data_IF_773057803292
#
_entry.id   IF_773057803292
#
_cell.length_a   1.000
_cell.length_b   1.000
_cell.length_c   1.000
_cell.angle_alpha   90.00
_cell.angle_beta   90.00
_cell.angle_gamma   90.00
#
_symmetry.space_group_name_H-M   'P 1'
#
loop_
_entity.id
_entity.type
_entity.pdbx_description
1 polymer ?
#
# COMPACT_ATOMS: atom_id res chain seq x y z
N UNK A 1 14.06 10.85 28.56
CA UNK A 1 14.14 9.66 29.38
C UNK A 1 14.67 8.35 28.58
N UNK A 2 15.15 7.78 29.09
CA UNK A 2 15.78 6.67 28.44
C UNK A 2 13.95 5.12 28.72
N UNK A 3 14.05 4.93 27.97
CA UNK A 3 12.68 3.77 28.23
C UNK A 3 13.43 2.65 28.33
N UNK A 4 13.16 1.70 29.85
CA UNK A 4 13.78 0.67 29.88
C UNK A 4 12.15 -0.42 30.36
N UNK A 5 12.89 -1.55 30.44
CA UNK A 5 11.85 -2.94 30.39
C UNK A 5 10.95 -2.31 31.87
N UNK A 6 12.01 -2.15 33.04
CA UNK A 6 11.14 -1.91 34.15
C UNK A 6 10.10 -0.92 34.14
N UNK A 7 10.55 0.41 33.80
CA UNK A 7 9.50 1.59 33.54
C UNK A 7 8.51 1.11 32.63
N UNK A 8 8.88 0.55 31.78
CA UNK A 8 7.61 -0.08 30.72
C UNK A 8 6.50 -0.49 31.22
N UNK A 9 6.80 -2.06 31.96
CA UNK A 9 6.28 -2.47 32.84
C UNK A 9 5.64 -1.99 33.67
N UNK A 10 5.94 -1.50 34.53
CA UNK A 10 5.31 -0.14 35.63
C UNK A 10 4.51 0.98 34.89
N UNK A 11 4.64 1.33 33.61
CA UNK A 11 3.41 1.85 33.21
C UNK A 11 2.61 1.28 32.58
N UNK A 12 2.90 0.23 31.74
CA UNK A 12 1.66 -0.56 31.32
C UNK A 12 0.95 -1.08 32.61
N UNK A 13 1.46 -1.34 33.60
CA UNK A 13 0.58 -2.05 34.83
C UNK A 13 -0.33 -1.19 35.63
N UNK A 14 0.35 0.47 35.92
CA UNK A 14 -0.58 1.33 35.78
C UNK A 14 -1.91 1.74 35.13
N UNK A 15 -1.99 1.30 33.64
CA UNK A 15 -2.41 2.04 32.64
C UNK A 15 -3.50 0.29 33.14
N UNK A 16 -3.29 -0.81 32.84
CA UNK A 16 -4.44 -1.85 32.93
C UNK A 16 -4.98 -1.50 34.04
N UNK A 17 -3.89 -1.72 35.30
CA UNK A 17 -4.95 -1.63 36.76
C UNK A 17 -5.96 -0.04 36.14
N UNK A 18 -6.23 0.60 35.59
CA UNK A 18 -6.96 1.76 35.71
C UNK A 18 -7.92 1.44 34.73
N UNK A 19 -7.75 0.33 33.97
CA UNK A 19 -8.89 0.09 32.36
C UNK A 19 -9.30 -0.99 32.88
N UNK A 20 -10.47 -1.65 32.87
CA UNK A 20 -11.22 -2.45 32.52
C UNK A 20 -11.48 -2.65 31.11
N UNK A 21 -10.61 -2.41 30.46
CA UNK A 21 -10.55 -2.97 28.84
C UNK A 21 -8.56 -3.77 28.71
N UNK A 22 -8.34 -3.72 29.69
CA UNK A 22 -6.64 -3.64 29.67
C UNK A 22 -6.38 -4.90 31.00
N UNK A 23 -7.31 -4.74 31.58
CA UNK A 23 -7.18 -5.46 33.33
C UNK A 23 -6.78 -7.11 32.82
N UNK A 24 -7.29 -8.13 31.85
CA UNK A 24 -6.76 -8.99 31.34
C UNK A 24 -5.68 -8.78 30.11
N UNK A 25 -5.32 -8.32 29.98
CA UNK A 25 -3.80 -7.98 29.19
C UNK A 25 -3.11 -8.10 29.53
N UNK A 26 -2.20 -9.60 29.23
CA UNK A 26 -1.19 -9.86 29.53
C UNK A 26 0.53 -8.62 28.84
N UNK A 27 1.41 -8.21 29.78
CA UNK A 27 2.29 -7.77 29.28
C UNK A 27 3.26 -8.30 28.30
N UNK A 28 3.65 -7.76 27.09
CA UNK A 28 4.02 -8.90 26.59
C UNK A 28 5.81 -9.03 26.91
N UNK A 29 6.27 -10.77 25.89
CA UNK A 29 7.69 -10.93 26.59
C UNK A 29 8.40 -9.29 25.83
N UNK A 30 9.69 -8.98 27.11
CA UNK A 30 10.92 -8.00 26.36
C UNK A 30 12.17 -8.76 26.12
N UNK A 31 13.11 -8.33 25.35
CA UNK A 31 14.25 -8.90 25.15
C UNK A 31 15.25 -7.93 24.06
N UNK A 32 16.42 -8.66 23.73
CA UNK A 32 17.10 -7.98 22.59
C UNK A 32 16.69 -8.79 21.39
N UNK A 33 17.03 -8.34 20.30
CA UNK A 33 16.74 -8.49 18.51
C UNK A 33 17.21 -10.23 18.58
N UNK A 34 18.57 -10.18 19.36
CA UNK A 34 19.10 -12.10 19.40
C UNK A 34 18.12 -13.24 20.13
N UNK A 35 17.57 -12.16 21.27
CA UNK A 35 16.66 -13.01 22.13
C UNK A 35 15.32 -13.01 21.59
N UNK A 36 14.82 -12.39 20.92
CA UNK A 36 13.63 -12.41 20.00
C UNK A 36 13.88 -12.98 18.53
N UNK A 37 15.02 -13.28 18.17
CA UNK A 37 15.26 -14.24 16.60
C UNK A 37 15.13 -15.69 17.55
N UNK A 38 15.75 -16.04 18.54
CA UNK A 38 15.48 -17.26 19.42
C UNK A 38 14.54 -17.48 20.19
N UNK A 39 13.21 -16.76 20.02
CA UNK A 39 12.39 -16.94 20.73
C UNK A 39 11.62 -17.37 19.41
N UNK A 40 11.42 -17.09 18.32
CA UNK A 40 10.93 -17.01 17.10
C UNK A 40 11.58 -18.38 16.46
N UNK A 41 12.46 -18.75 16.77
CA UNK A 41 13.35 -20.30 16.08
C UNK A 41 12.53 -21.07 16.84
N UNK A 42 12.65 -20.98 18.76
CA UNK A 42 11.84 -21.97 19.61
C UNK A 42 10.76 -22.03 19.50
N UNK A 43 9.54 -21.48 18.27
CA UNK A 43 8.32 -21.95 18.61
C UNK A 43 7.43 -21.01 18.48
N UNK A 44 8.18 -19.76 19.43
CA UNK A 44 7.31 -18.65 20.85
C UNK A 44 6.59 -17.41 19.22
N UNK A 45 6.18 -18.15 18.14
CA UNK A 45 6.03 -17.47 16.40
C UNK A 45 3.98 -16.76 16.86
N UNK A 46 3.50 -16.62 18.72
CA UNK A 46 2.45 -15.92 18.36
C UNK A 46 2.18 -15.10 19.74
N UNK A 47 2.19 -13.65 18.76
CA UNK A 47 1.81 -12.84 19.68
C UNK A 47 3.05 -11.53 19.70
N UNK A 48 2.70 -10.62 20.27
CA UNK A 48 3.99 -9.65 20.27
C UNK A 48 5.41 -9.73 21.03
N UNK A 49 6.52 -9.04 20.79
CA UNK A 49 7.75 -9.39 21.40
C UNK A 49 7.71 -8.16 21.43
N UNK A 50 8.81 -7.04 22.33
CA UNK A 50 9.45 -6.05 22.62
C UNK A 50 10.76 -5.89 22.53
N UNK A 51 11.06 -5.73 21.82
CA UNK A 51 13.16 -5.15 21.59
C UNK A 51 13.16 -3.98 22.36
N UNK A 52 14.26 -4.02 23.04
CA UNK A 52 14.58 -2.72 23.61
C UNK A 52 15.55 -2.22 23.34
N UNK A 53 15.81 -1.54 22.41
CA UNK A 53 17.63 -0.80 21.89
C UNK A 53 17.87 -0.07 22.82
N UNK A 54 19.16 -0.14 22.95
CA UNK A 54 20.20 0.72 24.13
C UNK A 54 20.42 2.44 24.12
N UNK A 55 19.74 3.13 22.78
CA UNK A 55 18.60 4.74 22.66
C UNK A 55 17.94 4.70 23.39
N UNK A 56 17.03 3.41 24.13
CA UNK A 56 15.45 3.70 24.77
C UNK A 56 14.57 3.53 23.83
N UNK A 57 15.12 2.92 22.11
CA UNK A 57 13.78 2.73 21.37
C UNK A 57 12.95 1.75 21.78
N UNK A 58 11.74 1.39 21.74
CA UNK A 58 10.92 0.14 21.99
C UNK A 58 10.18 -0.29 20.05
N UNK A 59 10.83 -1.16 20.18
CA UNK A 59 10.12 -2.24 18.62
C UNK A 59 9.32 -3.25 18.93
N UNK A 60 8.10 -2.94 18.49
CA UNK A 60 7.09 -4.38 18.24
C UNK A 60 7.04 -5.41 17.07
N UNK A 61 7.64 -6.18 17.93
CA UNK A 61 7.99 -7.33 16.58
C UNK A 61 6.44 -8.86 17.16
N UNK A 62 5.91 -8.50 15.63
CA UNK A 62 4.08 -9.78 15.44
C UNK A 62 4.49 -11.23 15.35
N UNK A 63 5.95 -11.53 14.87
CA UNK A 63 6.23 -13.12 14.36
C UNK A 63 7.56 -13.12 13.64
N UNK A 64 8.24 -13.76 12.86
CA UNK A 64 9.24 -13.95 11.86
C UNK A 64 9.24 -13.21 11.18
N UNK A 65 10.00 -11.66 11.25
CA UNK A 65 10.89 -10.23 10.50
C UNK A 65 9.28 -9.74 10.52
N UNK A 66 8.43 -9.64 11.23
CA UNK A 66 7.12 -8.91 11.44
C UNK A 66 7.51 -7.85 12.05
N UNK A 67 8.08 -6.68 11.79
CA UNK A 67 8.37 -5.66 12.64
C UNK A 67 6.90 -4.41 12.60
N UNK A 68 6.07 -4.37 13.46
CA UNK A 68 4.92 -4.14 13.70
C UNK A 68 4.73 -2.28 14.36
N UNK A 69 5.83 -1.83 14.84
CA UNK A 69 5.54 -0.20 15.22
C UNK A 69 7.38 -0.68 16.02
N UNK A 70 7.70 1.49 15.95
CA UNK A 70 8.94 1.62 16.80
C UNK A 70 8.60 2.74 17.32
N UNK A 71 8.78 2.47 18.48
CA UNK A 71 8.56 3.97 19.66
C UNK A 71 9.34 4.26 20.34
N UNK A 72 9.53 5.85 19.97
CA UNK A 72 10.87 6.72 21.11
C UNK A 72 10.26 7.24 21.92
N UNK A 73 8.89 7.54 22.07
CA UNK A 73 8.30 7.59 23.81
C UNK A 73 7.64 6.53 24.31
N UNK A 74 7.38 6.84 25.76
CA UNK A 74 6.92 5.92 26.43
C UNK A 74 5.53 5.76 26.28
N UNK A 75 4.67 7.13 26.08
CA UNK A 75 3.52 7.37 25.87
C UNK A 75 3.15 6.74 24.09
N UNK A 76 3.76 6.66 23.09
CA UNK A 76 3.74 5.95 22.16
C UNK A 76 3.37 4.27 22.64
N UNK A 77 4.97 3.90 22.67
CA UNK A 77 5.00 2.38 23.49
C UNK A 77 3.60 2.01 24.06
N UNK A 78 2.98 2.43 24.82
CA UNK A 78 2.26 2.27 25.60
C UNK A 78 0.71 2.58 24.82
N UNK A 79 0.68 3.69 23.79
CA UNK A 79 -0.54 3.56 22.94
C UNK A 79 -0.41 2.07 22.04
N UNK A 80 0.62 1.89 21.10
CA UNK A 80 0.87 0.87 20.74
C UNK A 80 0.29 -0.60 21.12
N UNK A 81 1.24 -0.76 22.76
CA UNK A 81 0.18 -1.83 23.24
C UNK A 81 -0.82 -1.76 23.88
N UNK A 82 -1.76 -1.04 23.85
CA UNK A 82 -3.27 -0.47 24.17
C UNK A 82 -3.94 -0.90 22.46
N UNK A 83 -3.19 -0.29 21.65
CA UNK A 83 -4.17 -0.79 20.24
C UNK A 83 -3.97 -2.69 20.11
N UNK A 84 -2.80 -2.90 20.46
CA UNK A 84 -2.58 -4.03 19.97
C UNK A 84 -3.40 -5.14 20.48
N UNK A 85 -3.76 -4.71 22.29
CA UNK A 85 -4.80 -5.41 23.02
C UNK A 85 -5.84 -5.13 22.87
N UNK A 86 -6.55 -3.73 22.38
CA UNK A 86 -8.21 -3.87 21.94
C UNK A 86 -8.16 -4.17 20.73
N UNK A 87 -7.31 -4.88 19.85
CA UNK A 87 -7.83 -5.37 18.52
C UNK A 87 -8.23 -7.21 18.48
N UNK A 88 -8.22 -7.63 19.85
CA UNK A 88 -8.37 -8.92 20.54
C UNK A 88 -9.80 -8.73 20.83
N UNK A 89 -10.51 -7.71 20.89
CA UNK A 89 -11.75 -7.25 21.95
C UNK A 89 -12.33 -7.27 21.30
N UNK A 90 -12.95 -6.29 20.00
CA UNK A 90 -13.26 -6.20 18.79
C UNK A 90 -12.93 -6.23 17.46
N UNK A 91 -13.90 -6.85 16.74
CA UNK A 91 -13.32 -7.37 15.43
C UNK A 91 -13.87 -6.36 13.92
N UNK A 92 -13.76 -5.04 14.42
CA UNK A 92 -14.32 -4.03 13.77
C UNK A 92 -13.22 -2.56 14.13
N UNK A 93 -13.16 -1.90 13.10
CA UNK A 93 -12.16 -0.26 13.11
C UNK A 93 -12.79 0.56 13.82
N UNK A 94 -14.07 0.62 13.59
CA UNK A 94 -14.97 1.46 14.44
C UNK A 94 -14.72 0.84 15.65
N UNK A 95 -15.49 -0.07 16.16
CA UNK A 95 -15.32 -0.65 17.71
C UNK A 95 -13.72 -0.42 18.51
N UNK A 96 -12.70 -0.71 17.59
CA UNK A 96 -11.32 -0.59 18.12
C UNK A 96 -11.21 0.88 18.24
N UNK A 97 -11.42 1.83 17.71
CA UNK A 97 -11.57 3.30 17.85
C UNK A 97 -12.31 3.59 19.37
N UNK A 98 -13.40 2.93 19.44
CA UNK A 98 -14.19 3.37 20.60
C UNK A 98 -13.85 2.64 22.01
N UNK A 99 -13.07 1.53 22.27
CA UNK A 99 -12.35 0.93 23.12
C UNK A 99 -11.05 1.62 23.04
N UNK A 100 -10.27 2.42 22.40
CA UNK A 100 -9.20 3.40 21.98
C UNK A 100 -9.87 4.84 23.20
N UNK A 101 -10.98 5.64 22.58
CA UNK A 101 -11.27 6.32 23.18
C UNK A 101 -11.58 6.18 24.38
N UNK A 102 -12.15 5.14 25.20
CA UNK A 102 -12.11 4.84 26.30
C UNK A 102 -11.05 4.88 27.39
N UNK A 103 -9.61 4.71 27.08
CA UNK A 103 -8.60 4.08 27.53
C UNK A 103 -8.39 5.31 28.03
N UNK A 104 -8.04 6.47 27.08
CA UNK A 104 -7.43 7.52 26.53
C UNK A 104 -8.37 8.33 25.36
N UNK A 105 -9.35 9.23 25.41
CA UNK A 105 -9.73 10.25 24.17
C UNK A 105 -8.59 10.72 23.88
N UNK A 106 -7.53 11.07 24.15
CA UNK A 106 -6.63 11.42 22.84
C UNK A 106 -6.20 10.18 21.90
N UNK A 107 -5.67 9.11 22.81
CA UNK A 107 -5.16 7.60 21.84
C UNK A 107 -6.51 7.71 20.98
N UNK A 108 -8.03 7.41 21.56
CA UNK A 108 -8.93 7.38 20.31
C UNK A 108 -8.65 8.19 18.86
N UNK A 109 -8.85 10.16 19.27
CA UNK A 109 -8.35 10.30 17.91
C UNK A 109 -7.17 9.92 17.39
N UNK A 110 -5.83 9.90 18.29
CA UNK A 110 -4.77 9.35 17.03
C UNK A 110 -5.09 8.25 16.69
N UNK A 111 -5.70 7.15 17.02
CA UNK A 111 -5.97 5.90 16.64
C UNK A 111 -6.88 5.90 15.41
N UNK A 112 -7.80 6.65 15.09
CA UNK A 112 -8.36 7.36 13.81
C UNK A 112 -7.51 8.14 12.77
N UNK A 113 -6.85 9.08 13.44
CA UNK A 113 -5.79 9.60 12.28
C UNK A 113 -4.93 8.52 12.24
N UNK A 114 -4.88 7.13 12.01
CA UNK A 114 -3.29 6.38 11.57
C UNK A 114 -2.49 6.30 12.60
N UNK A 115 -2.63 7.05 13.61
CA UNK A 115 -1.31 6.39 14.52
C UNK A 115 -0.55 7.62 15.45
N UNK A 116 -0.02 7.49 15.98
CA UNK A 116 1.04 8.33 17.34
C UNK A 116 1.82 9.60 16.74
N UNK A 117 2.12 9.79 15.36
CA UNK A 117 3.02 10.15 14.75
C UNK A 117 2.88 11.78 14.48
N UNK A 118 1.46 12.14 15.07
CA UNK A 118 1.23 13.90 15.25
C UNK A 118 1.18 14.55 14.14
N UNK A 119 0.74 13.39 12.76
CA UNK A 119 0.59 14.10 11.84
C UNK A 119 -1.11 14.11 11.72
N UNK A 120 -1.71 15.47 10.74
CA UNK A 120 -3.00 15.73 10.34
C UNK A 120 -3.31 14.42 10.19
N UNK A 121 -4.78 13.84 10.83
CA UNK A 121 -5.81 13.02 10.12
C UNK A 121 -5.82 13.27 8.56
N UNK A 122 -5.78 12.19 7.56
CA UNK A 122 -6.46 12.34 6.38
C UNK A 122 -7.90 12.78 6.59
N UNK A 123 -8.06 13.79 5.20
CA UNK A 123 -9.28 14.14 5.04
C UNK A 123 -10.49 13.25 5.55
N UNK A 124 -11.51 13.34 5.53
CA UNK A 124 -12.43 12.01 5.28
C UNK A 124 -12.48 12.20 3.88
N UNK A 125 -13.11 11.02 3.79
CA UNK A 125 -12.87 10.08 2.29
C UNK A 125 -14.36 10.07 1.56
N UNK A 126 -14.51 11.78 0.99
CA UNK A 126 -15.95 11.66 0.86
C UNK A 126 -16.60 11.68 -0.93
N UNK A 127 -16.07 10.31 -0.63
CA UNK A 127 -16.01 10.03 -2.75
C UNK A 127 -16.53 8.38 -2.57
N UNK A 128 -17.22 8.21 -3.35
CA UNK A 128 -17.64 6.81 -3.36
C UNK A 128 -15.98 5.90 -3.96
N UNK A 129 -15.65 5.19 -3.02
CA UNK A 129 -14.47 4.53 -3.23
C UNK A 129 -14.35 3.94 -4.54
N UNK A 130 -15.04 3.81 -5.28
CA UNK A 130 -14.87 2.46 -6.86
C UNK A 130 -15.19 3.83 -7.50
N UNK A 131 -15.56 5.30 -7.19
CA UNK A 131 -15.10 6.15 -8.37
C UNK A 131 -13.58 6.61 -9.02
N UNK A 132 -12.95 5.81 -8.41
CA UNK A 132 -11.08 6.22 -8.54
C UNK A 132 -10.99 4.87 -9.57
N UNK A 133 -10.11 4.25 -9.09
CA UNK A 133 -9.01 3.21 -9.73
C UNK A 133 -9.42 1.69 -8.91
N UNK A 134 -10.00 1.89 -7.96
CA UNK A 134 -10.51 0.30 -6.49
C UNK A 134 -11.25 -0.38 -7.33
N UNK A 135 -11.80 0.15 -8.13
CA UNK A 135 -13.24 -0.81 -9.29
C UNK A 135 -11.72 -1.84 -9.57
N UNK A 136 -11.43 -1.46 -9.78
CA UNK A 136 -9.93 -2.67 -10.61
C UNK A 136 -10.03 -3.91 -9.72
N UNK A 137 -10.11 -3.61 -8.39
CA UNK A 137 -9.16 -4.67 -7.30
C UNK A 137 -9.85 -5.88 -7.58
N UNK A 138 -11.10 -6.02 -7.89
CA UNK A 138 -11.71 -7.63 -8.12
C UNK A 138 -11.44 -8.52 -9.58
N UNK A 139 -10.89 -7.18 -10.51
CA UNK A 139 -10.49 -7.85 -11.66
C UNK A 139 -8.79 -8.08 -11.69
N UNK A 140 -8.33 -7.36 -11.51
CA UNK A 140 -6.72 -7.21 -11.43
C UNK A 140 -6.23 -8.51 -10.12
N UNK A 141 -6.81 -8.43 -9.19
CA UNK A 141 -6.92 -9.94 -8.92
C UNK A 141 -6.93 -11.40 -9.41
N UNK A 142 -7.66 -11.04 -10.94
CA UNK A 142 -7.65 -12.16 -11.86
C UNK A 142 -6.44 -11.58 -12.97
N UNK A 143 -5.55 -10.51 -12.70
CA UNK A 143 -4.81 -10.55 -13.95
C UNK A 143 -5.37 -9.40 -14.86
N UNK A 144 -6.57 -8.61 -15.15
CA UNK A 144 -7.15 -8.47 -15.66
C UNK A 144 -7.27 -6.23 -15.47
N UNK A 145 -7.27 -5.42 -16.30
CA UNK A 145 -6.89 -6.26 -18.08
C UNK A 145 -5.74 -6.42 -18.09
N UNK A 146 -4.81 -6.06 -17.48
CA UNK A 146 -3.16 -5.77 -17.45
C UNK A 146 -2.72 -6.21 -15.72
N UNK A 147 -1.53 -6.86 -15.88
CA UNK A 147 -0.62 -7.01 -15.07
C UNK A 147 0.13 -5.80 -13.87
N UNK A 148 0.26 -5.28 -14.74
CA UNK A 148 1.37 -3.42 -14.58
C UNK A 148 0.39 -2.29 -14.43
N UNK A 149 0.04 -1.98 -13.41
CA UNK A 149 -0.14 -0.19 -13.13
C UNK A 149 1.15 0.48 -12.96
N UNK A 150 1.28 1.27 -13.85
CA UNK A 150 2.37 2.55 -13.52
C UNK A 150 2.03 3.92 -13.75
N UNK A 151 2.36 4.62 -12.73
CA UNK A 151 2.20 6.42 -12.93
C UNK A 151 3.21 6.79 -12.71
N UNK A 152 3.47 7.85 -13.50
CA UNK A 152 4.51 8.66 -13.67
C UNK A 152 3.60 10.34 -13.79
N UNK A 153 4.44 11.13 -12.70
CA UNK A 153 4.84 12.65 -12.14
C UNK A 153 5.84 13.28 -12.82
N UNK A 154 5.36 14.38 -13.46
CA UNK A 154 6.63 15.59 -13.38
C UNK A 154 6.54 16.69 -14.71
N UNK A 155 7.41 17.31 -14.70
CA UNK A 155 7.19 18.60 -15.12
C UNK A 155 7.23 17.95 -16.71
N UNK A 156 5.50 18.42 -16.93
CA UNK A 156 4.79 17.99 -19.04
C UNK A 156 5.27 16.79 -19.09
N UNK A 157 5.19 16.01 -18.25
CA UNK A 157 4.75 13.94 -18.87
C UNK A 157 4.14 14.13 -19.34
N UNK A 158 3.93 13.42 -20.59
CA UNK A 158 3.23 13.13 -21.52
C UNK A 158 2.96 11.57 -21.89
N UNK A 159 1.27 11.22 -21.50
CA UNK A 159 1.35 9.61 -21.70
C UNK A 159 2.15 9.13 -23.08
N UNK A 160 2.41 9.82 -23.88
CA UNK A 160 2.62 9.46 -25.37
C UNK A 160 4.21 9.44 -26.04
N UNK A 161 4.83 9.77 -25.15
CA UNK A 161 6.35 9.66 -24.20
C UNK A 161 6.25 8.40 -23.83
N UNK A 162 5.93 8.13 -22.61
CA UNK A 162 6.24 7.18 -21.56
C UNK A 162 5.99 6.39 -22.43
N UNK A 163 4.60 6.18 -23.50
CA UNK A 163 4.14 4.62 -23.62
C UNK A 163 5.30 4.30 -25.39
N UNK A 164 5.80 5.78 -26.02
CA UNK A 164 7.05 5.33 -27.08
C UNK A 164 8.80 4.70 -26.09
N UNK A 165 8.47 5.42 -24.82
CA UNK A 165 9.35 5.39 -23.97
C UNK A 165 9.78 3.33 -23.85
N UNK A 166 8.72 2.84 -22.99
CA UNK A 166 8.20 1.46 -23.09
C UNK A 166 7.88 0.29 -24.60
N UNK A 167 8.13 1.17 -25.76
CA UNK A 167 8.32 0.42 -26.89
C UNK A 167 7.06 0.24 -27.89
N UNK A 168 5.97 0.93 -27.28
CA UNK A 168 4.89 0.93 -28.17
C UNK A 168 4.78 1.73 -29.57
N UNK A 169 4.02 1.15 -30.91
CA UNK A 169 4.66 1.26 -31.53
C UNK A 169 3.82 2.77 -31.56
N UNK A 170 4.82 3.79 -32.84
CA UNK A 170 4.81 5.47 -33.02
C UNK A 170 3.81 5.04 -33.98
N UNK A 171 3.03 4.00 -34.73
CA UNK A 171 2.24 4.30 -36.17
C UNK A 171 1.06 4.36 -35.05
N UNK A 172 0.67 3.44 -33.74
CA UNK A 172 -0.91 3.68 -33.63
C UNK A 172 -0.25 4.52 -32.56
N UNK A 173 0.71 4.93 -31.29
CA UNK A 173 0.75 6.24 -30.45
C UNK A 173 -0.11 7.69 -31.52
N UNK A 174 0.45 8.08 -32.94
CA UNK A 174 0.38 9.02 -33.82
C UNK A 174 -1.14 9.04 -34.02
N UNK A 175 -1.57 7.67 -34.26
CA UNK A 175 -3.24 7.59 -35.05
C UNK A 175 -4.54 7.71 -33.96
N UNK A 176 -3.67 7.35 -32.95
CA UNK A 176 -4.78 7.68 -31.45
C UNK A 176 -5.36 6.52 -31.58
N UNK A 177 -4.70 5.08 -32.04
CA UNK A 177 -5.81 4.31 -31.23
C UNK A 177 -5.97 3.68 -30.40
N UNK A 178 -7.16 2.90 -30.05
CA UNK A 178 -8.03 2.67 -29.03
C UNK A 178 -8.21 1.37 -28.50
N UNK A 179 -8.32 0.91 -27.04
CA UNK A 179 -7.95 -0.83 -27.16
C UNK A 179 -9.14 -1.11 -27.90
N UNK A 180 -10.61 -0.77 -28.03
CA UNK A 180 -11.52 -1.19 -28.85
C UNK A 180 -10.47 -1.82 -30.28
N UNK A 181 -10.13 -0.91 -31.01
CA UNK A 181 -9.20 -0.96 -32.39
C UNK A 181 -8.20 -2.22 -32.24
N UNK A 182 -7.61 -2.38 -31.42
CA UNK A 182 -6.62 -3.49 -30.92
C UNK A 182 -7.20 -4.96 -30.95
N UNK A 183 -8.44 -4.58 -30.43
CA UNK A 183 -9.71 -6.37 -30.35
C UNK A 183 -10.18 -6.67 -31.79
N UNK A 184 -9.36 -7.35 -32.32
CA UNK A 184 -9.69 -8.17 -33.19
C UNK A 184 -10.90 -9.03 -33.25
N UNK A 185 -12.18 -8.49 -33.78
CA UNK A 185 -13.58 -8.93 -33.54
C UNK A 185 -13.35 -10.63 -33.25
N UNK A 186 -13.55 -11.57 -32.46
CA UNK A 186 -13.29 -12.81 -32.04
C UNK A 186 -13.52 -13.12 -30.71
N UNK A 187 -14.78 -13.88 -30.01
CA UNK A 187 -14.97 -14.51 -29.00
C UNK A 187 -14.28 -15.94 -29.75
N UNK A 188 -13.10 -16.35 -28.92
CA UNK A 188 -12.69 -17.99 -29.68
C UNK A 188 -12.31 -18.08 -28.54
N UNK A 189 -13.24 -19.50 -28.08
CA UNK A 189 -13.24 -20.51 -26.69
C UNK A 189 -11.25 -21.19 -27.18
N UNK A 190 -10.79 -20.79 -26.35
CA UNK A 190 -9.54 -21.22 -26.45
C UNK A 190 -8.18 -21.59 -26.90
N UNK A 191 -7.18 -20.65 -27.46
CA UNK A 191 -5.82 -21.49 -27.88
C UNK A 191 -5.04 -20.08 -28.40
N UNK A 192 -5.35 -19.23 -28.60
CA UNK A 192 -4.23 -17.89 -28.85
C UNK A 192 -4.09 -16.81 -27.66
N UNK A 193 -3.14 -16.23 -27.35
CA UNK A 193 -2.73 -15.46 -26.22
C UNK A 193 -3.69 -13.66 -26.21
N UNK A 194 -3.90 -13.52 -25.58
CA UNK A 194 -5.07 -12.22 -25.77
C UNK A 194 -4.11 -11.00 -26.25
N UNK A 195 -4.58 -10.66 -26.90
CA UNK A 195 -3.98 -9.38 -27.65
C UNK A 195 -3.31 -8.10 -26.97
N UNK A 196 -3.71 -8.62 -25.29
CA UNK A 196 -2.97 -7.57 -24.09
C UNK A 196 -1.79 -8.19 -23.88
N UNK A 197 -1.39 -9.28 -23.82
CA UNK A 197 0.06 -9.41 -23.65
C UNK A 197 1.25 -8.29 -24.84
N UNK A 198 0.50 -8.40 -25.89
CA UNK A 198 1.53 -7.45 -26.98
C UNK A 198 1.23 -6.03 -26.82
N UNK A 199 0.43 -5.55 -25.62
CA UNK A 199 -0.14 -4.08 -25.86
C UNK A 199 0.09 -3.41 -24.79
N UNK A 200 -0.17 -2.01 -24.86
CA UNK A 200 -0.78 -1.24 -23.41
C UNK A 200 -1.56 -0.53 -23.69
N UNK A 201 -2.15 -0.10 -22.37
CA UNK A 201 -2.99 1.48 -22.48
C UNK A 201 -2.28 2.15 -21.58
N UNK A 202 -2.71 3.50 -22.08
CA UNK A 202 -1.82 4.83 -21.76
C UNK A 202 -2.72 6.05 -21.92
N UNK A 203 -2.28 6.87 -20.78
CA UNK A 203 -3.13 7.97 -20.80
C UNK A 203 -2.78 8.63 -19.55
N UNK A 204 -3.64 10.02 -19.16
CA UNK A 204 -3.74 10.73 -18.14
C UNK A 204 -5.12 10.63 -17.08
N UNK A 205 -4.77 10.84 -15.85
CA UNK A 205 -5.79 11.33 -14.90
C UNK A 205 -5.33 11.94 -13.92
N UNK A 206 -6.19 12.86 -13.95
CA UNK A 206 -5.25 14.13 -12.52
C UNK A 206 -3.94 15.01 -13.17
N UNK A 207 -2.67 14.46 -12.13
CA UNK A 207 -1.50 14.86 -12.29
C UNK A 207 -0.80 14.21 -13.01
N UNK A 208 -1.38 12.57 -12.68
CA UNK A 208 -0.70 10.86 -13.23
C UNK A 208 -0.78 11.03 -14.48
N UNK A 209 0.12 10.95 -15.33
CA UNK A 209 0.10 10.05 -16.90
C UNK A 209 0.19 8.54 -16.19
N UNK A 210 -0.36 7.77 -16.83
CA UNK A 210 -0.72 6.39 -16.50
C UNK A 210 -0.13 5.36 -17.63
N UNK A 211 0.13 4.30 -17.57
CA UNK A 211 0.68 2.76 -18.46
C UNK A 211 -0.19 1.72 -18.02
N UNK A 212 -0.60 0.64 -18.24
CA UNK A 212 -1.17 -0.89 -18.02
C UNK A 212 -0.57 -1.87 -18.92
N UNK A 213 -0.42 -2.59 -18.60
CA UNK A 213 0.75 -3.54 -19.65
C UNK A 213 0.83 -4.81 -18.65
N UNK A 214 1.41 -5.97 -19.69
CA UNK A 214 1.49 -7.37 -18.91
C UNK A 214 2.98 -7.63 -19.17
N UNK A 215 3.82 -6.89 -19.77
CA UNK A 215 5.12 -7.14 -20.46
C UNK A 215 5.84 -6.12 -21.17
N UNK A 216 6.62 -5.89 -21.22
CA UNK A 216 7.35 -4.58 -21.25
C UNK A 216 8.15 -4.83 -23.03
N UNK A 217 7.77 -4.16 -24.37
CA UNK A 217 8.82 -4.66 -25.40
C UNK A 217 9.78 -5.18 -25.53
N UNK A 218 9.97 -5.93 -26.22
CA UNK A 218 11.37 -7.40 -26.12
C UNK A 218 12.94 -6.27 -26.25
N UNK A 219 13.67 -6.41 -25.14
CA UNK A 219 14.85 -5.67 -25.33
C UNK A 219 14.71 -3.83 -24.58
N UNK A 220 13.09 -3.70 -24.37
CA UNK A 220 13.24 -1.83 -23.73
C UNK A 220 13.87 -2.45 -22.27
N UNK A 221 14.37 -1.21 -22.33
CA UNK A 221 14.99 -0.93 -21.11
C UNK A 221 15.26 0.34 -20.57
N UNK A 222 13.91 0.63 -19.50
CA UNK A 222 13.72 1.90 -19.24
C UNK A 222 14.29 1.81 -17.84
N UNK A 223 15.30 3.21 -17.60
CA UNK A 223 16.49 3.33 -16.62
C UNK A 223 15.74 4.89 -15.97
N UNK A 224 16.33 4.96 -14.72
CA UNK A 224 16.33 6.06 -14.24
C UNK A 224 16.82 7.63 -14.90
N UNK A 225 17.49 7.49 -15.97
CA UNK A 225 18.14 8.00 -16.57
C UNK A 225 16.93 8.64 -17.48
N UNK A 226 16.29 7.82 -18.08
CA UNK A 226 15.36 8.17 -19.36
C UNK A 226 13.74 8.98 -18.57
N UNK A 227 13.68 8.29 -17.65
CA UNK A 227 12.90 8.84 -16.47
C UNK A 227 12.83 10.66 -16.01
N UNK A 228 14.27 10.77 -16.06
CA UNK A 228 15.17 12.28 -15.30
C UNK A 228 14.96 12.82 -16.84
N UNK A 229 15.35 12.41 -18.25
CA UNK A 229 15.37 13.44 -19.52
C UNK A 229 13.77 13.75 -19.41
N UNK A 230 12.52 12.78 -19.52
CA UNK A 230 10.97 12.82 -19.47
C UNK A 230 10.67 14.09 -18.76
N UNK A 231 11.55 14.66 -17.89
CA UNK A 231 11.35 15.19 -17.32
C UNK A 231 10.42 14.50 -15.37
N UNK A 232 10.48 13.21 -15.56
CA UNK A 232 9.63 12.53 -14.40
C UNK A 232 10.82 12.25 -13.58
N UNK A 233 9.52 12.69 -12.38
CA UNK A 233 9.84 12.98 -10.99
C UNK A 233 9.53 12.47 -9.97
N UNK A 234 8.59 11.33 -10.28
CA UNK A 234 7.55 10.69 -9.27
C UNK A 234 7.27 9.40 -9.93
N UNK A 235 7.63 8.23 -9.71
CA UNK A 235 6.77 7.26 -10.14
C UNK A 235 6.12 5.87 -8.96
N UNK A 236 4.81 5.63 -9.59
CA UNK A 236 4.23 4.40 -8.70
C UNK A 236 4.10 3.00 -9.24
N UNK A 237 4.24 2.28 -9.35
CA UNK A 237 4.09 0.81 -9.80
C UNK A 237 4.09 0.06 -8.63
N UNK A 238 2.34 -0.25 -9.26
CA UNK A 238 1.94 -1.68 -8.80
C UNK A 238 1.59 -2.90 -9.82
N UNK A 239 2.55 -3.85 -9.56
CA UNK A 239 2.16 -5.24 -10.11
C UNK A 239 1.52 -6.36 -9.89
N UNK A 240 0.86 -7.37 -10.29
CA UNK A 240 0.31 -8.39 -9.93
C UNK A 240 0.77 -9.63 -10.14
N UNK A 241 1.20 -10.42 -9.51
CA UNK A 241 1.52 -11.59 -9.65
C UNK A 241 0.96 -13.58 -9.44
N UNK A 242 1.13 -13.61 -10.68
CA UNK A 242 0.34 -15.55 -10.87
C UNK A 242 -0.07 -16.11 -9.71
N UNK A 243 -0.92 -16.35 -9.21
CA UNK A 243 -0.95 -17.42 -8.39
C UNK A 243 -0.61 -16.83 -6.89
N UNK A 244 -0.98 -16.22 -6.46
CA UNK A 244 -0.50 -15.87 -4.99
C UNK A 244 -1.45 -14.36 -4.34
N UNK A 245 -1.81 -13.43 -5.18
CA UNK A 245 -2.70 -12.28 -4.73
C UNK A 245 -1.37 -11.06 -4.15
N UNK A 246 0.09 -11.48 -4.46
CA UNK A 246 1.17 -11.21 -4.54
C UNK A 246 0.92 -9.89 -5.26
N UNK A 247 1.13 -8.33 -4.91
CA UNK A 247 1.19 -6.98 -5.47
C UNK A 247 2.70 -6.89 -5.02
N UNK A 248 3.10 -6.01 -5.49
CA UNK A 248 4.24 -4.99 -5.58
C UNK A 248 4.42 -3.19 -5.57
N UNK A 249 4.63 -3.28 -4.63
CA UNK A 249 4.19 -1.21 -4.34
C UNK A 249 5.46 -0.82 -4.58
N UNK A 250 5.90 -0.12 -5.29
CA UNK A 250 7.20 0.32 -5.75
C UNK A 250 6.64 2.35 -5.90
N UNK A 251 7.57 3.22 -4.85
CA UNK A 251 7.24 4.40 -5.32
C UNK A 251 8.34 5.01 -5.29
N UNK A 252 8.73 5.67 -6.33
CA UNK A 252 9.77 6.41 -6.05
C UNK A 252 9.61 8.23 -6.66
N UNK A 253 10.81 8.53 -5.61
CA UNK A 253 10.36 10.44 -5.53
C UNK A 253 12.52 10.73 -6.06
N UNK A 254 12.36 11.86 -7.51
CA UNK A 254 13.53 11.93 -7.68
C UNK A 254 14.50 10.91 -8.07
N UNK A 255 13.93 10.02 -8.74
CA UNK A 255 14.81 8.72 -8.69
C UNK A 255 15.32 7.69 -7.47
N UNK A 256 14.73 8.12 -6.51
CA UNK A 256 15.12 7.52 -5.21
C UNK A 256 13.49 6.75 -4.84
N UNK A 257 14.00 5.17 -4.53
CA UNK A 257 12.82 4.68 -3.49
C UNK A 257 12.15 5.67 -2.30
N UNK A 258 11.48 5.87 -2.04
CA UNK A 258 10.94 6.37 -0.95
C UNK A 258 10.58 5.32 -0.30
N UNK A 259 11.15 4.42 -0.25
CA UNK A 259 11.22 3.03 1.17
C UNK A 259 12.48 2.48 0.85
N UNK A 260 13.09 2.01 2.06
CA UNK A 260 14.07 0.88 1.62
C UNK A 260 13.81 -0.13 2.30
N UNK A 261 12.85 -0.35 2.59
CA UNK A 261 12.42 -2.08 3.12
C UNK A 261 11.34 -3.05 2.18
N UNK A 262 10.92 -1.87 0.87
CA UNK A 262 10.59 -3.69 -0.10
C UNK A 262 9.27 -3.23 -0.42
N UNK A 263 9.14 -4.70 -0.37
CA UNK A 263 7.77 -5.12 -1.48
C UNK A 263 6.26 -5.06 -0.77
N UNK A 264 5.64 -4.72 -0.58
CA UNK A 264 4.44 -5.21 -0.16
C UNK A 264 3.44 -6.03 -0.60
N UNK A 265 3.55 -7.61 0.02
CA UNK A 265 2.93 -8.85 -0.69
C UNK A 265 1.46 -8.27 0.27
N UNK A 266 -0.06 -8.02 -0.66
CA UNK A 266 -0.96 -7.28 -0.15
C UNK A 266 -2.05 -8.33 0.26
N UNK A 267 -1.30 -9.81 0.43
CA UNK A 267 -2.52 -11.04 0.75
C UNK A 267 -1.64 -11.26 2.36
N UNK A 268 -0.42 -10.33 3.09
CA UNK A 268 -0.37 -10.08 4.24
C UNK A 268 -0.64 -8.65 4.83
N UNK A 269 -1.39 -8.48 4.03
CA UNK A 269 -1.91 -6.49 5.21
C UNK A 269 -3.21 -7.56 5.44
N UNK A 270 -3.59 -7.24 6.80
CA UNK A 270 -4.61 -6.99 7.67
C UNK A 270 -5.42 -6.49 7.90
N UNK A 271 -6.88 -6.22 7.70
CA UNK A 271 -7.63 -4.92 8.26
C UNK A 271 -6.90 -4.46 9.68
N UNK A 272 -6.90 -3.34 10.12
CA UNK A 272 -6.43 -2.78 11.46
C UNK A 272 -5.07 -2.63 11.64
N UNK A 273 -4.21 -3.51 10.70
CA UNK A 273 -2.74 -3.50 10.49
C UNK A 273 -2.17 -2.13 9.71
N UNK A 274 -0.83 -1.73 10.62
CA UNK A 274 0.02 -0.88 9.58
C UNK A 274 0.76 -1.22 8.54
N UNK A 275 0.28 -1.41 7.69
CA UNK A 275 1.84 -2.13 6.71
C UNK A 275 2.93 -1.94 6.57
N UNK A 276 3.47 -0.43 6.58
CA UNK A 276 4.13 0.43 6.58
C UNK A 276 4.63 0.67 8.24
N UNK A 277 5.97 0.91 8.26
CA UNK A 277 6.56 1.63 9.68
C UNK A 277 6.07 2.83 9.82
N UNK A 278 5.55 3.09 10.99
CA UNK A 278 4.50 4.33 11.53
C UNK A 278 5.98 5.52 11.43
N UNK A 279 5.13 6.54 11.10
CA UNK A 279 6.72 7.65 11.31
C UNK A 279 7.61 7.43 9.86
N UNK A 280 7.25 6.68 9.60
CA UNK A 280 8.30 6.28 8.04
C UNK A 280 8.12 6.94 7.08
N UNK A 281 8.41 7.17 5.46
CA UNK A 281 8.25 7.69 4.23
C UNK A 281 7.22 7.63 3.91
N UNK A 282 6.56 6.01 4.09
CA UNK A 282 5.01 5.52 3.73
C UNK A 282 4.28 5.58 4.66
N UNK A 283 4.25 5.99 6.01
CA UNK A 283 3.04 6.19 7.21
C UNK A 283 2.15 7.18 6.71
N UNK A 284 2.37 8.32 5.47
CA UNK A 284 0.84 8.85 5.13
C UNK A 284 0.02 7.82 4.51
N UNK A 285 0.40 6.79 3.78
CA UNK A 285 -0.37 5.57 3.55
C UNK A 285 -0.90 4.92 4.63
N UNK A 286 -0.18 4.33 5.71
CA UNK A 286 -0.96 3.85 7.43
C UNK A 286 -1.98 5.58 7.69
N UNK A 287 -2.01 6.12 7.21
CA UNK A 287 -2.69 7.04 7.95
C UNK A 287 -4.53 7.14 6.83
N UNK A 288 -4.37 7.08 5.75
CA UNK A 288 -4.71 6.67 4.33
C UNK A 288 -5.53 5.49 4.89
N UNK A 289 -4.99 4.51 4.67
CA UNK A 289 -5.62 3.00 5.04
C UNK A 289 -6.95 3.54 6.41
N UNK A 290 -6.17 3.56 7.28
CA UNK A 290 -6.99 3.86 8.85
C UNK A 290 -8.09 4.49 8.50
N UNK A 291 -8.10 5.83 7.71
CA UNK A 291 -8.98 6.68 7.25
C UNK A 291 -10.26 5.49 6.46
N UNK A 292 -9.63 5.08 5.20
CA UNK A 292 -10.13 4.17 4.29
C UNK A 292 -11.23 3.45 5.25
N UNK A 293 -10.80 2.67 6.08
CA UNK A 293 -11.31 1.65 6.89
C UNK A 293 -11.88 2.00 7.69
N UNK A 294 -12.13 3.40 8.26
CA UNK A 294 -13.28 3.87 9.29
C UNK A 294 -14.39 4.67 8.72
N UNK A 295 -14.19 4.95 7.03
CA UNK A 295 -15.49 5.80 6.26
C UNK A 295 -15.80 5.11 5.27
N UNK A 296 -15.14 3.99 4.83
CA UNK A 296 -15.63 2.91 3.89
C UNK A 296 -15.77 1.14 4.75
N UNK A 297 -16.33 1.10 5.63
CA UNK A 297 -16.98 0.05 6.30
C UNK A 297 -17.22 -1.12 5.49
N UNK A 298 -18.07 -0.62 4.60
CA UNK A 298 -18.36 -1.75 3.13
C UNK A 298 -17.31 -1.99 2.23
N UNK A 299 -16.21 -1.33 2.41
CA UNK A 299 -15.21 -2.15 1.46
C UNK A 299 -14.56 -3.20 2.18
N UNK A 300 -14.84 -4.37 1.56
CA UNK A 300 -14.38 -5.69 2.58
C UNK A 300 -13.15 -6.33 1.98
N UNK A 301 -12.81 -5.75 0.80
CA UNK A 301 -12.11 -6.30 0.10
C UNK A 301 -10.78 -5.66 0.01
N UNK A 302 -9.85 -6.37 0.49
CA UNK A 302 -8.51 -5.55 1.37
C UNK A 302 -7.38 -4.72 -0.15
N UNK A 303 -7.85 -5.58 -1.30
CA UNK A 303 -7.39 -4.49 -2.14
C UNK A 303 -7.89 -3.45 -2.50
N UNK A 304 -9.17 -3.28 -2.70
CA UNK A 304 -9.84 -2.10 -2.87
C UNK A 304 -9.96 -1.02 -1.92
N UNK A 305 -9.17 -1.60 -0.84
CA UNK A 305 -9.35 -0.55 0.54
C UNK A 305 -7.90 0.15 -0.01
N UNK A 306 -7.18 -0.65 -0.06
CA UNK A 306 -5.80 -0.41 -0.35
C UNK A 306 -5.61 0.39 -1.63
N UNK A 307 -6.17 0.30 -2.86
CA UNK A 307 -6.01 1.16 -3.87
C UNK A 307 -6.81 2.37 -3.47
N UNK A 308 -7.89 2.69 -2.61
CA UNK A 308 -9.17 3.95 -1.94
C UNK A 308 -7.58 4.58 -1.32
N UNK A 309 -7.16 3.70 -0.52
CA UNK A 309 -5.91 4.90 0.27
C UNK A 309 -4.88 5.04 -0.32
N UNK A 310 -4.45 4.49 -1.89
CA UNK A 310 -3.49 4.88 -2.41
C UNK A 310 -4.35 6.35 -3.53
N UNK A 311 -5.27 6.05 -4.20
CA UNK A 311 -5.73 7.37 -4.74
C UNK A 311 -5.93 8.47 -3.65
N UNK A 312 -6.37 8.37 -2.18
CA UNK A 312 -6.89 9.42 -1.77
C UNK A 312 -5.24 10.04 -1.35
N UNK A 313 -3.92 9.19 -1.19
CA UNK A 313 -2.59 10.10 -0.78
C UNK A 313 -2.09 10.30 -1.90
N UNK A 314 -2.26 10.19 -2.62
CA UNK A 314 -0.97 9.89 -3.90
C UNK A 314 -2.02 10.61 -4.88
N UNK A 315 -3.36 11.05 -5.54
CA UNK A 315 -4.23 11.52 -6.36
C UNK A 315 -4.27 10.84 -7.29
N UNK A 316 -3.95 9.26 -7.07
CA UNK A 316 -3.71 8.34 -8.41
C UNK A 316 -5.32 8.26 -8.73
N UNK A 317 -5.47 7.65 -10.19
CA UNK A 317 -6.78 7.34 -10.95
C UNK A 317 -6.59 6.84 -12.08
N UNK A 318 -7.85 6.08 -12.54
CA UNK A 318 -7.43 5.62 -13.95
C UNK A 318 -9.07 5.87 -14.36
N UNK A 319 -9.04 6.04 -16.17
CA UNK A 319 -10.06 6.60 -16.50
C UNK A 319 -11.40 5.31 -16.88
N UNK A 320 -11.77 5.28 -15.18
CA UNK A 320 -13.01 3.93 -15.51
C UNK A 320 -13.92 3.63 -17.00
N UNK A 321 -14.68 4.67 -16.90
CA UNK A 321 -15.71 4.31 -18.13
C UNK A 321 -14.44 3.95 -19.69
N UNK A 322 -13.63 4.98 -19.82
CA UNK A 322 -12.83 4.62 -21.35
C UNK A 322 -12.30 3.19 -20.98
N UNK A 323 -11.56 2.23 -19.95
CA UNK A 323 -11.21 1.26 -19.63
C UNK A 323 -12.35 0.70 -20.30
N UNK A 324 -13.56 0.62 -19.50
CA UNK A 324 -14.80 -0.72 -19.81
C UNK A 324 -15.20 -0.32 -21.41
N UNK A 325 -15.09 0.87 -21.76
CA UNK A 325 -15.76 1.17 -22.89
C UNK A 325 -15.01 0.58 -24.45
N UNK A 326 -13.82 0.37 -23.91
CA UNK A 326 -12.45 0.21 -24.62
C UNK A 326 -12.15 1.25 -25.24
N UNK A 327 -12.16 2.61 -25.32
CA UNK A 327 -11.97 3.88 -25.71
C UNK A 327 -11.03 4.84 -25.10
N UNK A 328 -9.89 4.07 -24.17
CA UNK A 328 -8.88 4.35 -23.64
C UNK A 328 -7.30 4.37 -24.73
N UNK A 329 -6.93 4.93 -24.94
CA UNK A 329 -5.50 4.96 -26.12
C UNK A 329 -4.79 4.31 -25.76
N UNK A 330 -4.38 3.28 -26.89
CA UNK A 330 -3.87 2.24 -26.34
C UNK A 330 -2.63 1.61 -27.75
N UNK A 331 -1.77 1.06 -27.68
CA UNK A 331 -0.95 0.59 -28.85
C UNK A 331 -0.45 -0.55 -28.28
N UNK A 332 -0.28 -1.32 -29.58
CA UNK A 332 0.94 -2.40 -29.69
C UNK A 332 2.58 -2.27 -29.72
N UNK A 333 2.81 -3.05 -28.96
CA UNK A 333 4.51 -3.29 -28.91
C UNK A 333 4.98 -3.01 -30.57
N UNK A 334 6.47 -2.47 -30.77
CA UNK A 334 6.70 -2.13 -32.08
C UNK A 334 7.17 -3.59 -31.52
N UNK A 335 6.94 -4.21 -33.27
CA UNK A 335 7.86 -5.57 -33.51
C UNK A 335 9.07 -5.13 -34.50
N UNK A 336 10.18 -5.70 -33.68
CA UNK A 336 11.45 -5.68 -34.55
C UNK A 336 11.23 -6.38 -35.94
N UNK A 337 11.30 -5.70 -37.03
CA UNK A 337 11.67 -5.99 -38.19
C UNK A 337 12.81 -7.50 -38.37
N UNK A 338 12.87 -8.61 -38.20
CA UNK A 338 13.54 -9.23 -38.30
C UNK A 338 14.12 -9.74 -39.47
#
# INVERSE_FOLDING_TARGET
MQITEDALKRAWHRLAAGSDLLDEAVFPPTGTYEQYEAHVEGGGGAGLYLVLEEDGTVCGCGGPYDEVFVARGLDEALYCLAEEAVRGLDGTIAGQAALMDRIDPGWGRVFRGGGPDGAEPAPPCGRDPLEGFAWIAGSWREQAPYTHLAFFRGESVGAERIALLYGADPRHVAAGTRLSDLSEGKGGAHGTWPTDWDSCCFGRSGDWTFLMYHDTAPGTRVDAAAFAELGVTETVWLSACLGKAIYTFDYLRDGRRVDDDGIIELISYERGRTPYVRGGRLDFLNRALRRAELDHPELTDEFALYFHALETSLGLGLPRRDIREGTVRAARWARRDT
#
